data_IF_407289324722
#
_entry.id   IF_407289324722
#
_cell.length_a   1.000
_cell.length_b   1.000
_cell.length_c   1.000
_cell.angle_alpha   90.00
_cell.angle_beta   90.00
_cell.angle_gamma   90.00
#
_symmetry.space_group_name_H-M   'P 1'
#
loop_
_entity.id
_entity.type
_entity.pdbx_description
1 polymer ?
#
# COMPACT_ATOMS: atom_id res chain seq x y z
N UNK A 1 -15.01 -0.37 4.31
CA UNK A 1 -13.55 -0.04 4.38
C UNK A 1 -13.90 1.14 5.69
N UNK A 2 -13.14 1.20 6.86
CA UNK A 2 -13.04 2.17 7.27
C UNK A 2 -11.50 2.84 6.75
N UNK A 3 -11.05 4.31 7.01
CA UNK A 3 -9.89 4.81 6.18
C UNK A 3 -9.42 5.70 7.49
N UNK A 4 -8.46 5.47 7.88
CA UNK A 4 -7.37 6.53 8.56
C UNK A 4 -6.33 7.19 7.83
N UNK A 5 -6.57 8.51 7.42
CA UNK A 5 -5.39 9.16 6.54
C UNK A 5 -5.03 10.15 7.27
N UNK A 6 -5.28 10.40 8.65
CA UNK A 6 -4.97 11.75 9.00
C UNK A 6 -3.37 11.95 8.98
N UNK A 7 -2.41 10.61 8.93
CA UNK A 7 -1.04 10.50 8.76
C UNK A 7 -0.35 10.76 7.41
N UNK A 8 -1.15 10.97 6.52
CA UNK A 8 -0.47 10.57 5.09
C UNK A 8 -1.05 12.53 4.72
N UNK A 9 0.03 12.94 4.21
CA UNK A 9 0.31 13.97 3.11
C UNK A 9 -0.75 14.34 1.80
N UNK A 10 -1.38 13.34 1.34
CA UNK A 10 -2.18 12.83 0.37
C UNK A 10 -1.15 12.97 -0.85
N UNK A 11 0.31 12.60 -0.72
CA UNK A 11 1.54 12.37 -1.83
C UNK A 11 1.48 10.94 -2.05
N UNK A 12 1.35 10.95 -3.00
CA UNK A 12 1.84 9.01 -3.93
C UNK A 12 0.91 8.90 -4.86
N UNK A 13 0.87 8.80 -6.25
CA UNK A 13 -0.40 8.60 -7.03
C UNK A 13 -0.45 6.62 -6.89
N UNK A 14 0.48 6.25 -6.87
CA UNK A 14 0.29 4.68 -6.62
C UNK A 14 -0.25 4.49 -5.21
N UNK A 15 0.14 5.22 -4.02
CA UNK A 15 -0.39 4.77 -2.87
C UNK A 15 -1.88 5.20 -2.72
N UNK A 16 -2.17 6.06 -3.36
CA UNK A 16 -4.19 6.33 -3.73
C UNK A 16 -4.38 5.26 -4.82
N UNK A 17 -3.90 4.72 -5.30
CA UNK A 17 -4.35 3.83 -6.59
C UNK A 17 -4.60 2.15 -5.03
N UNK A 18 -3.71 1.87 -4.65
CA UNK A 18 -3.31 1.25 -3.67
C UNK A 18 -4.91 1.50 -2.67
N UNK A 19 -4.68 2.00 -1.89
CA UNK A 19 -6.26 2.65 -1.30
C UNK A 19 -7.40 2.02 -2.30
N UNK A 20 -7.39 2.98 -3.40
CA UNK A 20 -8.69 2.35 -4.37
C UNK A 20 -8.93 0.82 -4.47
N UNK A 21 -7.65 0.16 -4.32
CA UNK A 21 -7.91 -1.63 -5.02
C UNK A 21 -8.57 -1.55 -3.55
N UNK A 22 -7.61 -1.35 -2.43
CA UNK A 22 -8.11 -2.22 -0.84
C UNK A 22 -9.28 -1.51 -0.61
N UNK A 23 -10.00 -0.50 -0.96
CA UNK A 23 -11.74 -0.15 -0.75
C UNK A 23 -12.63 -1.48 -1.64
N UNK A 24 -11.95 -1.52 -2.47
CA UNK A 24 -12.90 -2.95 -3.40
C UNK A 24 -12.55 -4.58 -2.68
N UNK A 25 -11.97 -4.32 -1.73
CA UNK A 25 -11.90 -5.58 -1.42
C UNK A 25 -12.81 -5.46 -0.08
N UNK A 26 -13.63 -6.48 0.20
CA UNK A 26 -14.50 -6.89 1.16
C UNK A 26 -14.10 -7.59 2.24
N UNK A 27 -12.96 -8.80 2.69
CA UNK A 27 -12.08 -8.96 3.35
C UNK A 27 -11.24 -8.06 4.02
N UNK A 28 -10.88 -6.64 3.95
CA UNK A 28 -10.30 -5.02 4.14
C UNK A 28 -10.99 -4.65 4.97
N UNK A 29 -11.33 -4.75 6.58
CA UNK A 29 -12.17 -3.79 7.49
C UNK A 29 -11.44 -2.20 7.42
N UNK A 30 -10.06 -2.26 7.68
CA UNK A 30 -9.50 -0.95 8.18
C UNK A 30 -8.41 -1.34 7.07
N UNK A 31 -8.05 0.56 6.99
CA UNK A 31 -7.11 0.94 6.51
C UNK A 31 -6.28 2.27 7.18
N UNK A 32 -5.03 2.38 7.75
CA UNK A 32 -4.65 3.46 7.93
C UNK A 32 -3.31 3.63 6.81
N UNK A 33 -3.31 5.09 6.66
CA UNK A 33 -1.91 5.43 5.49
C UNK A 33 -1.40 6.63 6.38
N UNK A 34 -0.11 6.38 6.07
CA UNK A 34 1.16 7.73 6.98
C UNK A 34 2.09 8.02 5.99
N UNK A 35 2.43 8.61 5.70
CA UNK A 35 3.78 9.37 5.54
C UNK A 35 4.49 8.70 6.22
N UNK A 36 5.72 7.84 5.64
CA UNK A 36 7.18 7.62 6.02
C UNK A 36 8.20 8.78 6.32
N UNK A 37 8.78 8.68 7.52
CA UNK A 37 9.99 9.64 8.13
C UNK A 37 11.31 9.41 6.66
N UNK A 38 10.80 8.67 5.79
CA UNK A 38 12.24 8.60 4.70
C UNK A 38 12.09 9.29 3.49
N UNK A 39 10.40 10.49 3.29
CA UNK A 39 10.33 11.10 2.63
C UNK A 39 11.40 12.19 2.22
N UNK A 40 11.83 12.51 0.78
CA UNK A 40 12.62 13.25 0.77
C UNK A 40 12.82 14.14 -0.43
N UNK A 41 12.86 15.31 -0.57
CA UNK A 41 12.82 15.91 -1.81
C UNK A 41 14.57 15.92 -2.20
N UNK A 42 15.20 15.88 -3.09
CA UNK A 42 16.37 16.57 -3.65
C UNK A 42 16.70 16.94 -4.95
N UNK A 43 17.48 17.53 -4.78
CA UNK A 43 17.88 18.48 -6.60
C UNK A 43 17.67 17.83 -7.73
N UNK A 44 17.53 16.44 -7.68
CA UNK A 44 17.24 15.64 -9.17
C UNK A 44 16.15 14.31 -8.95
N UNK A 45 15.95 14.08 -7.73
CA UNK A 45 14.73 13.61 -7.54
C UNK A 45 13.39 13.65 -6.19
N UNK A 46 12.40 13.27 -6.17
CA UNK A 46 11.64 13.19 -5.03
C UNK A 46 10.96 11.88 -4.59
N UNK A 47 11.47 11.55 -3.22
CA UNK A 47 11.05 10.10 -2.52
C UNK A 47 10.65 10.62 -2.04
N UNK A 48 9.25 9.65 -2.70
CA UNK A 48 7.87 9.95 -1.61
C UNK A 48 7.71 8.24 -0.80
N UNK A 49 7.74 7.99 0.33
CA UNK A 49 7.56 6.59 0.99
C UNK A 49 6.36 7.08 1.83
N UNK A 50 5.31 5.91 1.66
CA UNK A 50 4.20 5.83 2.34
C UNK A 50 4.05 4.49 2.90
N UNK A 51 3.54 4.18 4.34
CA UNK A 51 3.26 3.17 5.35
C UNK A 51 1.49 2.97 5.24
N UNK A 52 1.26 1.71 4.33
CA UNK A 52 -0.56 1.53 4.42
C UNK A 52 -0.41 0.44 5.78
N UNK A 53 -1.59 0.51 6.52
CA UNK A 53 -1.94 -0.40 7.54
C UNK A 53 -2.81 -1.17 7.38
N UNK A 54 -2.99 -2.61 7.26
CA UNK A 54 -4.31 -2.76 7.09
C UNK A 54 -5.14 -3.71 7.93
N UNK A 55 -6.16 -3.87 8.30
CA UNK A 55 -6.84 -4.72 9.26
C UNK A 55 -7.69 -5.88 8.53
N UNK A 56 -7.74 -6.61 8.46
CA UNK A 56 -8.07 -7.95 7.82
C UNK A 56 -9.95 -8.31 8.38
N UNK A 57 -11.16 -8.21 7.96
CA UNK A 57 -12.52 -9.06 8.47
C UNK A 57 -11.84 -10.48 9.31
N UNK A 58 -12.50 -10.45 10.34
CA UNK A 58 -13.02 -11.59 10.52
C UNK A 58 -13.97 -12.72 9.84
N UNK A 59 -13.52 -13.98 9.26
CA UNK A 59 -14.70 -14.55 8.83
C UNK A 59 -15.89 -15.17 10.39
N UNK A 60 -17.17 -15.03 10.35
CA UNK A 60 -18.06 -15.43 11.19
C UNK A 60 -17.97 -17.07 11.50
N UNK A 61 -18.25 -17.52 12.35
CA UNK A 61 -18.25 -19.13 12.45
C UNK A 61 -18.81 -19.82 11.84
N UNK A 62 -19.81 -19.28 11.23
CA UNK A 62 -20.76 -19.62 10.58
C UNK A 62 -20.06 -19.83 9.01
N UNK A 63 -19.72 -18.63 8.98
CA UNK A 63 -18.60 -19.07 7.54
C UNK A 63 -17.56 -19.97 7.39
N UNK A 64 -16.80 -19.77 8.36
CA UNK A 64 -15.48 -20.49 9.21
C UNK A 64 -15.75 -22.15 8.44
N UNK A 65 -17.14 -22.69 9.45
CA UNK A 65 -17.29 -23.77 9.70
C UNK A 65 -18.04 -24.61 8.82
N UNK A 66 -18.63 -23.94 8.39
CA UNK A 66 -19.79 -24.21 7.08
C UNK A 66 -19.39 -24.20 5.69
N UNK A 67 -19.10 -22.85 5.75
CA UNK A 67 -18.46 -22.46 4.28
C UNK A 67 -16.68 -23.30 3.81
N UNK A 68 -15.97 -23.27 4.71
CA UNK A 68 -14.59 -23.36 4.77
C UNK A 68 -14.00 -21.91 4.66
N UNK A 69 -14.37 -20.98 5.20
CA UNK A 69 -14.06 -19.35 4.64
C UNK A 69 -12.85 -19.18 5.18
N UNK A 70 -11.74 -18.96 4.27
CA UNK A 70 -9.91 -18.90 4.93
C UNK A 70 -9.92 -17.79 5.32
N UNK A 71 -9.42 -16.62 6.39
CA UNK A 71 -9.14 -16.11 7.15
C UNK A 71 -8.03 -15.34 5.95
N UNK A 72 -8.37 -13.85 5.55
CA UNK A 72 -7.60 -13.00 4.69
C UNK A 72 -6.07 -12.95 5.63
N UNK A 73 -5.26 -12.88 4.84
CA UNK A 73 -3.82 -12.53 5.32
C UNK A 73 -3.23 -12.22 4.07
N UNK A 74 -2.19 -11.17 4.58
CA UNK A 74 -0.97 -10.59 3.97
C UNK A 74 -0.42 -11.57 2.23
N UNK A 75 -0.47 -13.01 2.68
CA UNK A 75 0.02 -13.49 1.56
C UNK A 75 -0.99 -13.53 0.76
N UNK A 76 -2.54 -13.39 1.01
CA UNK A 76 -4.04 -13.54 0.43
C UNK A 76 -3.99 -12.27 -0.16
N UNK A 77 -3.84 -11.38 0.45
CA UNK A 77 -4.01 -10.06 -0.12
C UNK A 77 -2.82 -9.83 -1.30
N UNK A 78 -1.28 -9.92 -1.03
CA UNK A 78 -0.36 -9.75 -2.07
C UNK A 78 -1.20 -10.14 -3.52
N UNK A 79 -1.68 -11.40 -3.21
CA UNK A 79 -2.24 -12.35 -4.68
C UNK A 79 -3.44 -11.92 -5.06
N UNK A 80 -4.33 -11.19 -4.07
CA UNK A 80 -5.78 -10.55 -4.74
C UNK A 80 -5.22 -8.72 -5.51
N UNK A 81 -3.92 -8.10 -4.99
CA UNK A 81 -3.09 -7.20 -5.90
C UNK A 81 -2.76 -7.49 -6.69
N UNK A 82 -1.75 -8.53 -6.70
CA UNK A 82 -1.25 -8.86 -7.97
C UNK A 82 -1.72 -9.18 -8.74
N UNK A 83 -3.44 -9.43 -9.18
CA UNK A 83 -4.28 -9.70 -9.82
C UNK A 83 -5.48 -8.68 -9.67
N UNK A 84 -5.53 -7.22 -9.31
CA UNK A 84 -6.09 -6.10 -9.84
C UNK A 84 -4.91 -5.00 -10.69
N UNK A 85 -5.89 -4.63 -11.44
CA UNK A 85 -5.52 -3.89 -12.31
C UNK A 85 -4.77 -2.52 -12.00
N UNK A 86 -3.17 -2.27 -12.66
CA UNK A 86 -2.41 -1.04 -12.44
C UNK A 86 -2.08 -1.36 -10.89
N UNK A 87 -1.90 -2.24 -10.32
CA UNK A 87 -1.02 -2.44 -9.25
C UNK A 87 0.21 -3.58 -9.22
N UNK A 88 -0.16 -4.84 -9.92
CA UNK A 88 0.62 -5.92 -9.86
C UNK A 88 1.51 -6.15 -8.74
N UNK A 89 1.93 -7.11 -9.02
CA UNK A 89 3.14 -7.80 -8.11
C UNK A 89 3.95 -6.92 -7.16
N UNK A 90 3.89 -7.15 -5.78
CA UNK A 90 5.19 -6.02 -4.70
C UNK A 90 6.36 -6.43 -5.60
N UNK A 91 7.19 -5.22 -5.26
CA UNK A 91 8.78 -5.76 -5.13
C UNK A 91 9.24 -6.42 -4.45
N UNK A 92 8.26 -6.38 -3.00
CA UNK A 92 9.11 -7.52 -2.18
C UNK A 92 8.16 -8.05 -1.16
N UNK A 93 8.06 -9.79 -0.84
CA UNK A 93 6.63 -10.02 -0.06
C UNK A 93 7.54 -10.68 0.96
N UNK A 94 7.45 -10.57 2.49
CA UNK A 94 7.36 -11.66 3.15
C UNK A 94 5.98 -11.85 4.00
N UNK A 95 5.85 -12.69 5.19
CA UNK A 95 4.51 -12.79 6.31
C UNK A 95 4.28 -11.32 6.90
N UNK A 96 5.65 -10.53 6.89
CA UNK A 96 5.21 -9.21 7.78
C UNK A 96 4.66 -8.17 6.72
N UNK A 97 5.06 -7.87 5.52
CA UNK A 97 5.41 -6.19 4.99
C UNK A 97 5.19 -6.86 3.64
N UNK A 98 4.70 -5.93 2.35
CA UNK A 98 4.70 -6.26 1.41
C UNK A 98 5.30 -4.36 0.81
N UNK A 99 6.46 -4.49 -0.35
CA UNK A 99 6.50 -3.12 -0.40
C UNK A 99 6.79 -3.33 -2.38
N UNK A 100 5.90 -1.82 -2.68
CA UNK A 100 5.90 -1.56 -3.89
C UNK A 100 6.72 -0.58 -3.96
N UNK A 101 7.89 -0.61 -4.79
CA UNK A 101 8.50 0.38 -5.75
C UNK A 101 8.00 0.99 -7.18
N UNK A 102 7.52 2.15 -7.04
CA UNK A 102 7.58 2.86 -8.42
C UNK A 102 8.55 3.91 -8.99
N UNK A 103 8.86 3.79 -10.16
CA UNK A 103 9.48 5.08 -10.46
C UNK A 103 9.12 5.53 -11.89
N UNK A 104 8.81 6.43 -11.59
CA UNK A 104 8.43 8.00 -13.28
C UNK A 104 9.26 8.90 -13.18
N UNK A 105 9.31 9.31 -14.47
CA UNK A 105 10.08 10.61 -14.83
C UNK A 105 9.75 11.81 -15.10
N UNK A 106 9.21 12.62 -14.08
CA UNK A 106 8.10 13.94 -14.26
C UNK A 106 8.93 15.04 -15.02
N UNK A 107 7.99 15.57 -16.02
CA UNK A 107 8.98 16.31 -16.73
C UNK A 107 7.38 17.67 -16.74
N UNK A 108 8.01 18.95 -16.04
CA UNK A 108 7.36 19.70 -15.94
C UNK A 108 6.64 20.61 -16.98
N UNK A 109 5.46 21.04 -17.62
CA UNK A 109 5.44 21.86 -18.75
C UNK A 109 6.78 23.24 -18.15
N UNK A 110 6.84 23.13 -19.93
CA UNK A 110 8.24 24.40 -20.02
C UNK A 110 9.78 24.33 -18.73
N UNK A 111 9.93 22.81 -18.77
CA UNK A 111 11.18 22.46 -18.35
C UNK A 111 11.73 21.35 -18.71
N UNK A 112 12.95 21.37 -19.65
CA UNK A 112 13.74 20.32 -20.06
C UNK A 112 14.54 19.76 -19.37
N UNK A 113 14.87 19.19 -17.82
CA UNK A 113 14.98 18.78 -17.22
C UNK A 113 13.62 17.99 -16.35
N UNK A 114 13.90 16.76 -16.47
CA UNK A 114 13.15 15.60 -15.57
C UNK A 114 13.32 15.60 -14.28
N UNK A 115 12.27 15.51 -12.97
CA UNK A 115 12.53 14.69 -12.16
C UNK A 115 12.33 13.85 -11.88
N UNK A 116 12.88 12.82 -11.46
CA UNK A 116 12.69 11.48 -10.69
C UNK A 116 11.84 11.45 -10.09
N UNK A 117 10.32 11.03 -9.92
CA UNK A 117 9.45 10.65 -8.64
C UNK A 117 9.83 9.24 -8.52
N UNK A 118 10.28 9.03 -7.32
CA UNK A 118 10.33 7.50 -6.24
C UNK A 118 9.18 7.66 -5.60
N UNK A 119 8.44 6.55 -5.95
CA UNK A 119 7.35 5.91 -4.94
C UNK A 119 7.74 4.85 -3.89
N UNK A 120 7.46 4.60 -3.10
CA UNK A 120 8.05 3.50 -1.82
C UNK A 120 6.55 3.63 -0.92
N UNK A 121 6.01 2.45 -1.92
CA UNK A 121 4.49 2.11 -0.35
C UNK A 121 5.41 0.51 0.27
N UNK A 122 5.00 0.67 1.87
CA UNK A 122 4.65 -0.25 2.64
C UNK A 122 3.78 -0.61 3.00
N UNK A 123 3.11 -2.10 2.89
CA UNK A 123 1.82 -2.65 3.14
C UNK A 123 2.64 -3.38 4.43
N UNK A 124 1.80 -3.65 5.48
CA UNK A 124 1.63 -3.96 6.95
C UNK A 124 0.42 -4.01 7.20
N UNK A 125 0.14 -5.85 8.28
CA UNK A 125 -0.67 -5.65 8.78
C UNK A 125 -1.16 -4.86 10.10
N UNK A 126 -2.09 -4.55 10.31
CA UNK A 126 -2.21 -3.35 11.47
C UNK A 126 -1.85 -4.10 12.63
N UNK A 127 -1.56 -3.56 14.04
CA UNK A 127 -0.33 -4.44 15.04
C UNK A 127 0.99 -4.72 14.55
N UNK A 128 1.43 -4.58 13.15
CA UNK A 128 2.88 -5.01 12.96
C UNK A 128 3.71 -3.65 13.34
N UNK A 129 4.72 -3.42 14.21
CA UNK A 129 5.18 -2.87 14.46
C UNK A 129 6.08 -2.20 12.93
N UNK A 130 6.10 -1.05 12.45
CA UNK A 130 7.32 -1.24 10.82
C UNK A 130 8.29 -1.32 11.38
N UNK A 131 9.06 -2.09 10.71
CA UNK A 131 10.58 -2.14 10.39
C UNK A 131 11.41 -0.90 10.30
N UNK A 132 11.76 -0.04 10.98
CA UNK A 132 12.64 1.09 10.77
C UNK A 132 14.21 0.75 10.61
N UNK A 133 14.68 0.55 9.39
CA UNK A 133 15.95 0.72 8.61
C UNK A 133 16.30 2.33 8.84
#
# INVERSE_FOLDING_TARGET
MELDASGWSGDGAFTQLLIDALRGMTDVQFVRVEDAPASRADAGFNFISNEVFVRFAAPGVLARVVQGARPMTLARLHAALTAADRIGPADYADEGMLQYLRAERVVAPYQTRGVKLVEMVRVYQAGTTPRRD
#
